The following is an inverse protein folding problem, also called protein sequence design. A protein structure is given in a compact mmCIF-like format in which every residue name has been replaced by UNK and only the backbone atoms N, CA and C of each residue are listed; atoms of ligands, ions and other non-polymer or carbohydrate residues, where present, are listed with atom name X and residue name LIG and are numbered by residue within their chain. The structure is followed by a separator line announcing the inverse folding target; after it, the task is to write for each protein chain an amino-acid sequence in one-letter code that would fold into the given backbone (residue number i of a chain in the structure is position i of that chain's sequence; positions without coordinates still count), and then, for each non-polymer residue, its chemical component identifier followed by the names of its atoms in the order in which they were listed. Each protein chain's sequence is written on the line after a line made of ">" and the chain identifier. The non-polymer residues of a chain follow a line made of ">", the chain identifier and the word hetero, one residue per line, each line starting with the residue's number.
data_IF_497420884801
#
_entry.id   IF_497420884801
#
_cell.length_a   1.000
_cell.length_b   1.000
_cell.length_c   1.000
_cell.angle_alpha   90.00
_cell.angle_beta   90.00
_cell.angle_gamma   90.00
#
_symmetry.space_group_name_H-M   'P 1'
#
loop_
_entity.id
_entity.type
_entity.pdbx_description
1 polymer ?
#
# COMPACT_ATOMS: atom_id res chain seq x y z
N UNK A 1 -33.86 -10.97 10.92
CA UNK A 1 -32.99 -11.14 11.53
C UNK A 1 -31.68 -10.72 11.08
N UNK A 2 -30.84 -9.96 11.50
CA UNK A 2 -29.52 -9.61 11.05
C UNK A 2 -28.86 -10.85 11.58
N UNK A 3 -27.72 -11.42 10.85
CA UNK A 3 -26.58 -11.85 11.23
C UNK A 3 -25.65 -11.25 11.69
N UNK A 4 -24.60 -10.64 12.52
CA UNK A 4 -23.76 -10.15 12.95
C UNK A 4 -22.82 -11.12 12.31
N UNK A 5 -22.25 -10.52 10.62
CA UNK A 5 -20.60 -10.08 10.31
C UNK A 5 -19.49 -10.33 11.51
N UNK A 6 -19.65 -11.41 11.88
CA UNK A 6 -18.13 -11.63 12.86
C UNK A 6 -17.24 -11.20 11.78
N UNK A 7 -16.46 -10.11 11.81
CA UNK A 7 -15.29 -9.81 10.77
C UNK A 7 -13.99 -10.44 11.03
N UNK A 8 -14.12 -11.98 11.03
CA UNK A 8 -12.87 -12.41 11.15
C UNK A 8 -11.87 -12.12 9.61
N UNK A 9 -11.71 -10.65 9.67
CA UNK A 9 -10.53 -11.03 8.63
C UNK A 9 -9.47 -11.83 8.28
N UNK A 10 -9.64 -12.94 7.58
CA UNK A 10 -8.68 -14.08 7.26
C UNK A 10 -7.48 -12.91 6.71
N UNK A 11 -6.56 -12.93 6.93
CA UNK A 11 -5.38 -12.47 6.11
C UNK A 11 -5.32 -13.17 4.81
N UNK A 12 -5.60 -14.55 4.57
CA UNK A 12 -5.26 -14.92 3.05
C UNK A 12 -6.53 -13.89 2.36
N UNK A 13 -8.05 -13.91 3.04
CA UNK A 13 -8.85 -12.86 2.19
C UNK A 13 -8.38 -11.78 2.01
N UNK A 14 -8.07 -11.05 2.75
CA UNK A 14 -7.51 -9.69 2.55
C UNK A 14 -6.12 -9.92 1.76
N UNK A 15 -5.34 -10.97 1.23
CA UNK A 15 -4.32 -10.84 0.40
C UNK A 15 -5.05 -11.06 -0.63
N UNK A 16 -5.73 -11.71 -0.85
CA UNK A 16 -6.31 -12.13 -2.53
C UNK A 16 -7.16 -10.90 -2.41
N UNK A 17 -7.63 -9.95 -1.76
CA UNK A 17 -8.61 -8.78 -2.12
C UNK A 17 -7.55 -7.88 -2.22
N UNK A 18 -6.52 -7.51 -1.81
CA UNK A 18 -5.57 -6.93 -2.44
C UNK A 18 -4.67 -7.19 -3.34
N UNK A 19 -4.99 -8.41 -3.79
CA UNK A 19 -3.99 -8.81 -5.25
C UNK A 19 -4.91 -8.32 -6.19
N UNK A 20 -6.23 -8.81 -6.18
CA UNK A 20 -7.28 -8.37 -7.44
C UNK A 20 -7.36 -6.68 -7.84
N UNK A 21 -7.50 -5.88 -6.30
CA UNK A 21 -7.06 -4.80 -6.27
C UNK A 21 -6.28 -4.14 -7.65
N UNK A 22 -5.15 -4.13 -6.87
CA UNK A 22 -3.86 -3.96 -7.49
C UNK A 22 -3.49 -4.33 -8.73
N UNK A 23 -4.08 -5.57 -9.00
CA UNK A 23 -3.93 -6.24 -10.56
C UNK A 23 -5.12 -5.46 -11.55
N UNK A 24 -6.22 -5.02 -10.72
CA UNK A 24 -7.28 -4.34 -11.41
C UNK A 24 -6.69 -2.95 -11.94
N UNK A 25 -6.24 -1.97 -10.88
CA UNK A 25 -5.72 -0.57 -11.09
C UNK A 25 -4.57 -1.31 -12.37
N UNK A 26 -3.36 -1.84 -12.41
CA UNK A 26 -2.63 -2.57 -12.91
C UNK A 26 -3.01 -2.14 -14.42
N UNK A 27 -3.89 -2.93 -14.43
CA UNK A 27 -5.14 -3.07 -16.10
C UNK A 27 -5.19 -1.32 -16.52
N UNK A 28 -5.72 -0.55 -15.49
CA UNK A 28 -6.41 0.49 -15.71
C UNK A 28 -4.62 1.19 -16.12
N UNK A 29 -4.24 1.39 -15.54
CA UNK A 29 -2.61 1.94 -15.59
C UNK A 29 -2.47 1.91 -16.84
N UNK A 30 -2.40 0.56 -17.68
CA UNK A 30 -1.59 -0.46 -19.01
C UNK A 30 -2.09 0.76 -20.08
N UNK A 31 -3.44 1.31 -19.62
CA UNK A 31 -4.17 2.02 -21.11
C UNK A 31 -3.43 3.51 -20.52
N UNK A 32 -2.81 3.86 -20.34
CA UNK A 32 -2.21 5.76 -19.73
C UNK A 32 -1.66 5.85 -20.66
N UNK A 33 -1.15 6.98 -21.12
CA UNK A 33 -0.07 7.23 -22.24
C UNK A 33 1.02 7.29 -21.16
N UNK A 34 2.15 6.60 -22.08
CA UNK A 34 3.36 6.40 -21.31
C UNK A 34 4.17 7.35 -21.20
N UNK A 35 4.49 7.60 -19.99
CA UNK A 35 5.33 8.37 -19.23
C UNK A 35 6.55 7.80 -18.54
N UNK A 36 7.83 8.49 -18.09
CA UNK A 36 8.34 8.39 -17.09
C UNK A 36 7.84 7.21 -15.55
N UNK A 37 6.54 8.67 -14.85
CA UNK A 37 6.07 8.10 -14.00
C UNK A 37 5.24 6.96 -13.91
N UNK A 38 4.29 7.13 -15.20
CA UNK A 38 3.46 6.13 -15.17
C UNK A 38 4.29 4.94 -15.56
N UNK A 39 5.55 4.24 -16.06
CA UNK A 39 6.30 3.92 -15.82
C UNK A 39 6.79 3.29 -14.62
N UNK A 40 7.14 3.76 -14.24
CA UNK A 40 7.65 3.58 -12.41
C UNK A 40 6.08 3.27 -11.54
N UNK A 41 4.81 3.83 -11.80
CA UNK A 41 3.81 3.07 -11.58
C UNK A 41 3.40 1.45 -11.55
N UNK A 42 3.49 0.96 -12.71
CA UNK A 42 3.66 -0.31 -13.59
C UNK A 42 4.46 -1.07 -13.04
N UNK A 43 5.90 -0.50 -12.86
CA UNK A 43 7.04 -1.44 -12.15
C UNK A 43 6.29 -2.17 -10.98
N UNK A 44 6.45 -0.51 -9.99
CA UNK A 44 6.13 -0.93 -8.76
C UNK A 44 4.47 -2.04 -8.44
N UNK A 45 3.86 -1.77 -9.42
CA UNK A 45 2.65 -2.67 -9.18
C UNK A 45 2.77 -4.14 -9.28
N UNK A 46 3.42 -4.09 -10.47
CA UNK A 46 4.05 -5.60 -11.00
C UNK A 46 4.77 -5.98 -9.83
N UNK A 47 5.64 -5.49 -9.26
CA UNK A 47 6.50 -6.02 -8.13
C UNK A 47 5.41 -6.74 -6.55
N UNK A 48 4.57 -5.10 -6.52
CA UNK A 48 3.26 -5.51 -5.36
C UNK A 48 2.94 -7.01 -5.78
N UNK A 49 1.83 -6.99 -7.15
CA UNK A 49 1.24 -7.96 -7.33
C UNK A 49 2.09 -9.28 -6.71
N UNK A 50 3.69 -9.13 -7.33
CA UNK A 50 4.44 -10.68 -7.09
C UNK A 50 4.39 -10.81 -5.50
N UNK A 51 4.52 -9.99 -4.84
CA UNK A 51 5.01 -9.82 -3.42
C UNK A 51 3.27 -10.68 -2.96
N UNK A 52 2.32 -9.83 -2.94
CA UNK A 52 0.83 -10.53 -2.90
C UNK A 52 0.38 -11.78 -3.61
N UNK A 53 0.98 -12.13 -4.50
CA UNK A 53 0.87 -14.19 -4.61
C UNK A 53 1.64 -14.63 -3.74
N UNK A 54 2.76 -14.45 -3.59
CA UNK A 54 3.62 -14.88 -2.45
C UNK A 54 3.17 -14.82 -1.31
N UNK A 55 2.68 -14.09 -1.08
CA UNK A 55 1.84 -13.53 0.23
C UNK A 55 0.39 -14.66 0.49
N UNK A 56 -0.43 -14.84 -0.48
CA UNK A 56 -1.13 -15.51 -0.93
C UNK A 56 -1.02 -16.79 -0.23
N UNK A 57 0.10 -17.91 -0.87
CA UNK A 57 0.59 -18.81 -0.50
C UNK A 57 0.93 -19.24 0.70
N UNK A 58 1.80 -18.39 1.30
CA UNK A 58 2.13 -18.63 3.03
C UNK A 58 1.01 -18.32 3.54
N UNK A 59 -0.28 -17.26 3.50
CA UNK A 59 -0.63 -17.07 4.43
C UNK A 59 -2.04 -18.33 4.38
N UNK A 60 -2.17 -19.45 3.68
CA UNK A 60 -2.67 -20.52 4.14
C UNK A 60 -2.55 -21.17 5.05
N UNK A 61 -1.36 -21.68 5.11
CA UNK A 61 -0.60 -22.34 6.11
C UNK A 61 -0.03 -21.97 7.84
N UNK A 62 0.22 -20.28 7.50
CA UNK A 62 0.87 -19.60 8.40
C UNK A 62 0.11 -18.27 8.66
N UNK A 63 -0.99 -18.06 8.49
CA UNK A 63 -2.28 -17.25 8.36
C UNK A 63 -2.02 -16.18 10.13
N UNK A 64 -1.85 -16.97 11.18
CA UNK A 64 -1.79 -16.17 12.32
C UNK A 64 -0.31 -15.72 13.06
N UNK A 65 0.36 -16.02 12.18
CA UNK A 65 2.05 -15.01 11.80
C UNK A 65 1.63 -13.70 11.25
N UNK A 66 0.88 -14.02 10.43
CA UNK A 66 0.65 -12.72 9.53
C UNK A 66 -0.50 -11.47 10.17
N UNK A 67 -0.95 -11.81 11.16
CA UNK A 67 -1.96 -10.96 11.50
C UNK A 67 -1.80 -9.35 11.90
N UNK A 68 -0.56 -9.03 11.81
CA UNK A 68 -0.18 -7.78 11.36
C UNK A 68 -0.39 -7.20 9.99
N UNK A 69 -0.32 -7.23 8.81
CA UNK A 69 -0.87 -7.76 7.88
C UNK A 69 -1.83 -6.91 7.60
N UNK A 70 -2.98 -7.35 8.31
CA UNK A 70 -4.13 -7.46 8.66
C UNK A 70 -4.64 -5.76 8.03
N UNK A 71 -4.13 -4.80 8.75
CA UNK A 71 -4.35 -3.36 8.36
C UNK A 71 -4.00 -2.84 7.03
N UNK A 72 -2.31 -3.26 6.80
CA UNK A 72 -1.82 -3.52 5.65
C UNK A 72 -2.38 -3.77 4.67
N UNK A 73 -2.78 -4.77 4.74
CA UNK A 73 -3.80 -5.89 3.46
C UNK A 73 -4.88 -4.65 3.03
N UNK A 74 -5.94 -4.58 4.01
CA UNK A 74 -6.91 -3.41 3.92
C UNK A 74 -6.78 -2.34 3.31
N UNK A 75 -5.78 -1.96 3.86
CA UNK A 75 -5.63 -0.56 3.12
C UNK A 75 -4.30 -0.72 1.96
N UNK A 76 -3.87 -1.33 1.88
CA UNK A 76 -3.20 -1.46 0.20
C UNK A 76 -4.52 -2.01 -0.51
N UNK A 77 -5.38 -2.61 -0.38
CA UNK A 77 -6.53 -2.78 -1.28
C UNK A 77 -7.26 -1.66 -1.46
N UNK A 78 -7.99 -1.49 -0.87
CA UNK A 78 -8.73 0.10 -0.82
C UNK A 78 -7.65 1.64 -1.43
N UNK A 79 -6.82 1.42 -0.95
CA UNK A 79 -5.94 2.48 -1.84
C UNK A 79 -5.78 2.21 -3.57
N UNK A 80 -5.90 0.66 -3.74
CA UNK A 80 -5.36 0.59 -4.89
C UNK A 80 -7.16 1.08 -5.79
N UNK A 81 -8.42 0.47 -5.08
CA UNK A 81 -9.46 0.95 -5.53
C UNK A 81 -10.04 2.09 -5.63
N UNK A 82 -9.49 3.06 -4.29
CA UNK A 82 -9.73 4.30 -4.34
C UNK A 82 -8.83 5.09 -6.05
N UNK A 83 -7.56 4.86 -5.68
CA UNK A 83 -6.68 5.46 -7.01
C UNK A 83 -7.40 4.98 -8.40
N UNK A 84 -7.84 3.90 -8.29
CA UNK A 84 -8.09 3.10 -9.62
C UNK A 84 -9.47 3.81 -10.18
N UNK A 85 -10.27 3.93 -9.47
CA UNK A 85 -11.59 5.01 -9.23
C UNK A 85 -11.33 6.40 -9.80
N UNK A 86 -10.10 6.96 -9.34
CA UNK A 86 -10.05 8.34 -9.88
C UNK A 86 -9.19 8.23 -11.48
N UNK A 87 -8.41 7.35 -11.89
CA UNK A 87 -8.21 7.16 -12.99
C UNK A 87 -9.49 7.08 -13.97
N UNK A 88 -10.43 5.63 -13.40
CA UNK A 88 -11.44 5.56 -14.63
C UNK A 88 -12.41 7.04 -14.51
N UNK A 89 -12.43 7.32 -13.56
CA UNK A 89 -13.54 9.03 -13.55
C UNK A 89 -12.78 9.79 -14.49
N UNK A 90 -11.45 10.54 -14.87
CA UNK A 90 -11.29 10.70 -16.12
C UNK A 90 -11.01 10.60 -17.17
N UNK A 91 -11.22 9.11 -17.30
CA UNK A 91 -11.83 8.27 -19.47
C UNK A 91 -13.14 8.06 -18.87
N UNK A 92 -14.25 8.89 -19.68
CA UNK A 92 -15.34 8.69 -20.01
C UNK A 92 -15.33 7.73 -20.89
N UNK A 93 -14.27 7.38 -21.83
CA UNK A 93 -14.66 6.60 -23.05
C UNK A 93 -13.24 5.85 -22.75
N UNK A 94 -13.43 4.25 -23.06
CA UNK A 94 -11.72 4.20 -23.75
C UNK A 94 -10.63 4.68 -24.53
N UNK A 95 -9.90 5.26 -24.26
CA UNK A 95 -9.03 5.85 -25.04
C UNK A 95 -9.39 7.45 -25.45
N UNK A 96 -10.62 7.98 -24.50
CA UNK A 96 -10.48 9.37 -24.47
C UNK A 96 -9.90 9.48 -23.59
N UNK A 97 -8.86 10.31 -23.28
CA UNK A 97 -7.85 11.21 -22.42
C UNK A 97 -8.23 12.39 -22.68
N UNK A 98 -9.10 13.27 -21.96
CA UNK A 98 -8.80 14.82 -21.78
C UNK A 98 -7.94 14.84 -20.50
N UNK A 99 -6.80 15.80 -21.62
CA UNK A 99 -6.17 16.48 -21.12
C UNK A 99 -6.20 17.41 -20.33
N UNK A 100 -7.34 17.84 -19.66
CA UNK A 100 -7.76 19.03 -19.26
C UNK A 100 -8.05 18.41 -17.59
N UNK A 101 -8.37 17.11 -17.72
CA UNK A 101 -9.11 16.55 -16.55
C UNK A 101 -7.71 16.05 -15.95
N UNK A 102 -6.83 15.32 -16.91
CA UNK A 102 -5.33 15.11 -16.36
C UNK A 102 -4.56 16.09 -16.30
N UNK A 103 -4.90 17.59 -16.46
CA UNK A 103 -4.07 18.63 -16.20
C UNK A 103 -4.40 19.31 -14.41
N UNK A 104 -5.78 18.71 -14.54
CA UNK A 104 -6.30 18.63 -13.12
C UNK A 104 -5.40 17.71 -11.95
N UNK A 105 -5.28 16.39 -12.61
CA UNK A 105 -4.32 15.81 -11.99
C UNK A 105 -2.52 15.51 -12.20
N UNK A 106 -2.68 17.14 -12.65
CA UNK A 106 -0.85 17.56 -12.69
C UNK A 106 -0.56 18.64 -11.77
N UNK A 107 -1.81 18.76 -11.18
CA UNK A 107 -1.16 19.30 -9.84
C UNK A 107 -1.10 18.30 -8.80
N UNK A 108 -0.70 17.06 -9.32
CA UNK A 108 -1.06 15.44 -8.74
C UNK A 108 0.09 14.55 -9.55
N UNK A 109 1.27 15.30 -9.76
CA UNK A 109 2.28 14.55 -10.75
C UNK A 109 3.02 13.95 -8.85
N UNK A 110 2.94 15.17 -8.17
CA UNK A 110 3.20 14.22 -6.56
C UNK A 110 2.48 13.41 -6.25
N UNK A 111 1.24 13.48 -6.71
CA UNK A 111 0.34 12.35 -5.88
C UNK A 111 0.32 11.02 -6.33
N UNK A 112 0.70 10.79 -7.96
CA UNK A 112 1.13 9.44 -8.50
C UNK A 112 2.10 9.05 -8.15
N UNK A 113 3.12 9.91 -8.26
CA UNK A 113 4.75 9.41 -7.36
C UNK A 113 4.35 9.07 -5.61
N UNK A 114 3.87 9.78 -4.95
CA UNK A 114 3.31 9.49 -3.56
C UNK A 114 2.55 8.28 -3.47
N UNK A 115 1.80 8.11 -4.25
CA UNK A 115 0.78 6.91 -4.42
C UNK A 115 1.63 5.81 -4.75
N UNK A 116 2.67 5.63 -6.05
CA UNK A 116 3.86 4.86 -6.10
C UNK A 116 4.61 4.42 -4.88
N UNK A 117 5.07 5.78 -4.39
CA UNK A 117 5.79 5.60 -2.75
C UNK A 117 5.40 4.75 -1.69
N UNK A 118 3.75 5.13 -1.82
CA UNK A 118 2.40 4.10 -0.92
C UNK A 118 2.33 2.71 -1.15
N UNK A 119 2.84 2.84 -2.49
CA UNK A 119 2.33 0.87 -2.96
C UNK A 119 4.07 0.77 -2.78
N UNK A 120 4.97 1.10 -2.72
CA UNK A 120 6.05 0.74 -2.18
C UNK A 120 6.70 0.25 -0.62
N UNK A 121 6.17 1.11 0.22
CA UNK A 121 5.39 0.96 1.71
C UNK A 121 4.54 -0.02 1.75
N UNK A 122 3.64 -0.34 1.29
CA UNK A 122 3.08 -1.29 0.86
C UNK A 122 3.69 -2.97 1.19
N UNK A 123 4.53 -2.85 0.17
CA UNK A 123 5.42 -3.88 -0.88
C UNK A 123 6.79 -4.22 0.59
N UNK A 124 7.09 -2.97 0.69
CA UNK A 124 7.92 -3.80 1.72
C UNK A 124 7.75 -4.14 3.09
N UNK A 125 6.32 -4.04 3.43
CA UNK A 125 5.97 -4.06 4.84
C UNK A 125 5.54 -5.72 5.02
N UNK A 126 4.63 -6.08 3.84
CA UNK A 126 4.33 -7.79 2.94
C UNK A 126 5.58 -8.30 2.88
N UNK A 127 6.87 -7.63 2.16
CA UNK A 127 8.19 -8.45 2.24
C UNK A 127 8.79 -9.04 3.46
N UNK A 128 8.57 -7.72 3.97
CA UNK A 128 9.22 -8.08 5.59
C UNK A 128 8.23 -9.24 6.67
N UNK A 129 7.20 -9.01 7.03
CA UNK A 129 6.54 -10.44 7.20
C UNK A 129 6.69 -11.57 6.66
N UNK A 130 6.73 -11.71 5.21
CA UNK A 130 6.92 -12.93 4.18
C UNK A 130 8.50 -13.33 4.61
N UNK A 131 9.41 -12.63 4.73
CA UNK A 131 10.66 -12.63 4.81
C UNK A 131 10.73 -13.46 6.65
N UNK A 132 10.24 -12.77 7.38
CA UNK A 132 10.24 -13.39 8.95
C UNK A 132 9.38 -14.46 9.24
N UNK A 133 8.47 -14.65 8.80
CA UNK A 133 7.60 -16.47 8.60
C UNK A 133 8.65 -16.92 7.71
N UNK A 134 9.43 -16.95 6.65
CA UNK A 134 10.30 -17.62 6.09
C UNK A 134 11.16 -17.60 6.75
N UNK A 135 12.01 -17.22 7.25
CA UNK A 135 13.50 -17.51 8.51
C UNK A 135 13.06 -18.45 9.61
N UNK A 136 11.72 -18.49 10.15
CA UNK A 136 11.54 -19.05 11.11
C UNK A 136 10.81 -20.52 10.98
N UNK A 137 10.94 -20.45 9.26
CA UNK A 137 10.39 -21.85 8.75
C UNK A 137 11.65 -22.55 8.02
N UNK A 138 12.73 -22.15 7.86
CA UNK A 138 13.80 -22.43 7.13
C UNK A 138 15.27 -22.34 8.20
N UNK A 139 15.99 -23.00 7.35
CA UNK A 139 17.66 -23.15 8.10
C UNK A 139 18.37 -21.75 7.08
N UNK A 140 18.31 -20.57 7.68
CA UNK A 140 19.24 -19.95 6.88
C UNK A 140 20.24 -19.67 7.13
N UNK A 141 21.06 -18.88 5.78
CA UNK A 141 22.38 -18.85 6.10
C UNK A 141 22.91 -17.42 6.81
N UNK A 142 23.47 -16.99 7.09
CA UNK A 142 23.99 -15.91 8.05
C UNK A 142 24.17 -14.78 7.01
N UNK A 143 24.46 -14.93 5.83
CA UNK A 143 24.81 -13.95 4.61
C UNK A 143 23.33 -13.51 4.22
N UNK A 144 22.25 -14.30 4.33
CA UNK A 144 20.68 -13.98 4.12
C UNK A 144 20.09 -13.20 5.37
N UNK A 145 20.85 -13.41 6.65
CA UNK A 145 20.23 -12.73 7.56
C UNK A 145 20.91 -11.13 7.60
N UNK A 146 22.10 -11.16 7.09
CA UNK A 146 22.09 -10.13 6.84
C UNK A 146 21.47 -8.47 6.24
N UNK A 147 21.44 -9.15 4.97
CA UNK A 147 20.87 -8.77 3.29
C UNK A 147 19.33 -8.42 4.47
N UNK A 148 19.07 -9.27 4.94
CA UNK A 148 17.66 -8.82 5.66
C UNK A 148 17.70 -7.94 6.88
N UNK A 149 18.40 -7.63 7.40
CA UNK A 149 18.54 -7.14 8.92
C UNK A 149 18.97 -5.75 7.82
N UNK A 150 19.65 -5.37 6.37
CA UNK A 150 19.85 -4.05 6.21
C UNK A 150 18.27 -3.91 5.32
N UNK A 151 17.47 -4.42 4.75
CA UNK A 151 15.91 -4.21 4.20
C UNK A 151 15.38 -3.82 5.32
N UNK A 152 15.02 -4.27 6.19
CA UNK A 152 14.75 -3.88 7.75
C UNK A 152 14.86 -2.49 7.88
N UNK A 153 16.26 -2.04 8.38
CA UNK A 153 16.62 -1.05 8.50
C UNK A 153 16.51 0.31 7.38
N UNK A 154 16.81 -0.35 6.26
CA UNK A 154 16.44 0.63 5.71
C UNK A 154 15.11 1.17 5.17
N UNK A 155 14.23 -0.06 5.23
CA UNK A 155 12.39 0.50 5.04
C UNK A 155 11.71 0.66 6.60
N UNK A 156 12.66 0.49 7.62
CA UNK A 156 12.41 1.44 8.77
C UNK A 156 12.30 3.25 8.97
N UNK A 157 14.05 3.59 8.48
CA UNK A 157 14.16 4.39 7.87
C UNK A 157 13.07 5.32 6.96
N UNK A 158 12.60 4.60 6.21
CA UNK A 158 11.58 4.91 4.61
C UNK A 158 10.53 6.00 5.63
N UNK A 159 10.37 4.50 6.39
CA UNK A 159 8.77 4.74 7.30
C UNK A 159 8.81 6.01 8.35
N UNK A 160 9.84 5.47 9.68
CA UNK A 160 10.13 6.81 10.00
C UNK A 160 10.04 8.13 9.65
N UNK A 161 10.77 8.94 8.47
CA UNK A 161 10.70 9.82 7.83
C UNK A 161 9.19 9.72 6.80
N UNK A 162 8.17 8.80 6.76
CA UNK A 162 6.83 8.69 6.25
C UNK A 162 6.09 9.58 7.27
N UNK A 163 6.49 9.07 8.39
CA UNK A 163 5.28 8.99 10.07
C UNK A 163 5.85 10.74 10.13
N UNK A 164 6.83 11.26 10.02
CA UNK A 164 7.43 12.49 10.27
C UNK A 164 6.74 13.34 9.35
N UNK A 165 6.83 12.85 8.35
CA UNK A 165 5.83 13.95 7.24
C UNK A 165 4.40 13.71 7.42
N UNK A 166 3.68 12.59 8.21
CA UNK A 166 2.11 12.78 8.18
C UNK A 166 1.96 13.64 9.06
N UNK A 167 3.12 13.57 10.83
CA UNK A 167 2.93 14.30 11.53
C UNK A 167 2.90 15.80 11.68
N UNK A 168 3.89 16.49 10.60
CA UNK A 168 4.44 17.44 10.05
C UNK A 168 2.97 18.44 8.77
N UNK A 169 1.95 16.86 8.09
CA UNK A 169 0.98 17.44 7.61
C UNK A 169 -0.58 17.77 8.56
N UNK A 170 -0.29 17.25 9.72
CA UNK A 170 -1.26 17.01 10.41
C UNK A 170 -1.50 18.24 11.26
N UNK A 171 -0.05 19.07 11.90
CA UNK A 171 0.27 20.26 12.30
C UNK A 171 0.16 20.94 11.20
N UNK A 172 0.32 20.99 9.67
CA UNK A 172 0.11 22.35 9.21
C UNK A 172 -1.31 22.25 8.77
N UNK A 173 -2.36 21.63 8.81
CA UNK A 173 -3.88 21.93 8.35
C UNK A 173 -4.28 22.94 9.46
N UNK A 174 -4.96 23.79 8.48
CA UNK A 174 -5.74 24.85 8.82
C UNK A 174 -7.11 24.64 9.56
N UNK A 175 -7.65 25.42 10.31
CA UNK A 175 -9.15 24.74 10.54
C UNK A 175 -10.26 25.16 9.96
N UNK A 176 -9.99 25.44 8.63
CA UNK A 176 -10.54 25.91 7.27
C UNK A 176 -11.56 24.91 6.76
N UNK A 177 -12.22 24.12 6.98
CA UNK A 177 -13.43 23.68 6.58
C UNK A 177 -13.81 22.04 7.08
N UNK A 178 -14.96 21.98 8.36
CA UNK A 178 -14.25 21.15 9.39
C UNK A 178 -14.80 19.75 8.54
N UNK A 179 -15.21 19.48 7.91
CA UNK A 179 -16.25 18.41 6.81
C UNK A 179 -15.37 17.71 6.00
N UNK A 180 -14.53 18.47 5.43
CA UNK A 180 -13.38 18.02 4.49
C UNK A 180 -12.16 17.57 5.66
N UNK A 181 -11.57 18.32 6.70
CA UNK A 181 -10.58 18.52 7.23
C UNK A 181 -10.83 16.87 8.29
N UNK A 182 -11.83 16.85 8.51
CA UNK A 182 -11.87 15.54 9.62
C UNK A 182 -12.03 13.94 8.40
N UNK A 183 -12.04 13.97 7.65
CA UNK A 183 -11.77 13.05 6.59
C UNK A 183 -10.65 12.87 6.15
N UNK A 184 -9.86 14.11 5.85
CA UNK A 184 -8.47 14.14 5.73
C UNK A 184 -7.29 13.71 7.10
N UNK A 185 -8.28 14.17 7.85
CA UNK A 185 -7.50 13.61 9.43
C UNK A 185 -7.12 12.34 9.53
N UNK A 186 -8.84 11.77 9.67
CA UNK A 186 -9.04 10.08 9.71
C UNK A 186 -8.07 9.82 8.64
N UNK A 187 -8.00 9.91 7.53
CA UNK A 187 -7.07 9.36 6.83
C UNK A 187 -5.73 9.16 6.80
N UNK A 188 -5.16 10.42 7.47
CA UNK A 188 -3.62 10.37 7.86
C UNK A 188 -3.35 9.53 9.14
N UNK A 189 -4.31 10.22 10.11
CA UNK A 189 -4.54 9.37 11.41
C UNK A 189 -4.43 7.62 11.23
N UNK A 190 -5.29 6.94 10.20
CA UNK A 190 -5.08 5.83 9.87
C UNK A 190 -4.18 5.14 9.23
N UNK A 191 -3.48 6.19 8.01
CA UNK A 191 -1.64 6.23 7.44
C UNK A 191 -1.06 5.90 8.62
N UNK A 192 -1.13 7.22 9.63
CA UNK A 192 0.23 7.15 10.74
C UNK A 192 -0.10 5.75 11.44
N UNK A 193 -1.32 5.10 12.09
CA UNK A 193 -1.60 4.20 13.17
C UNK A 193 -0.60 2.51 12.24
N UNK A 194 -0.83 2.58 10.61
CA UNK A 194 -0.56 1.26 10.04
C UNK A 194 1.21 1.63 9.75
N UNK A 195 1.55 2.99 9.66
CA UNK A 195 3.38 3.05 9.81
C UNK A 195 3.58 2.96 11.08
N UNK A 196 2.88 3.22 11.65
CA UNK A 196 3.50 2.91 13.14
C UNK A 196 3.18 1.61 13.81
N UNK A 197 2.37 0.79 13.37
CA UNK A 197 2.34 -1.24 13.11
C UNK A 197 3.57 -1.25 12.71
N UNK A 198 4.10 -1.20 11.26
CA UNK A 198 5.10 -1.36 10.57
C UNK A 198 6.29 -1.27 11.32
N UNK A 199 6.70 0.04 12.30
CA UNK A 199 7.90 0.13 12.55
C UNK A 199 8.19 -1.04 13.56
N UNK A 200 6.88 -0.71 14.77
CA UNK A 200 7.25 -1.77 15.82
C UNK A 200 7.35 -3.07 15.50
N UNK A 201 7.39 -3.73 14.39
CA UNK A 201 7.67 -5.06 13.59
C UNK A 201 8.86 -5.14 13.16
N UNK A 202 9.37 -4.00 12.52
CA UNK A 202 10.78 -3.90 12.15
C UNK A 202 11.97 -3.90 13.76
N UNK A 203 11.37 -3.31 14.77
CA UNK A 203 12.42 -2.95 15.55
C UNK A 203 12.02 -4.70 16.39
N UNK A 204 11.27 -5.60 16.29
CA UNK A 204 11.57 -7.17 17.11
C UNK A 204 11.99 -7.87 15.70
#
# INVERSE_FOLDING_TARGET
>A
MAYPISTSSDIPALAVSAFQSSSSLYQVVTSLVDNETVRELKEELEDLNTVLEVLQKLAIDTGNDLLMLRLPLLRCGNACKEFEAVIVRCMPRPGEFKIRDWIKLRYTENDMRAFKNQLARFKSTIMIAVGSVNMRTSAVTQKAVAEWRNKITNTTVELEKHLQELDDKLHALPSQDLAVSDKTIAEIQNERDSTQQCISFCAE
#
